data_IF_137144151973
#
_entry.id   IF_137144151973
#
_cell.length_a   1.000
_cell.length_b   1.000
_cell.length_c   1.000
_cell.angle_alpha   90.00
_cell.angle_beta   90.00
_cell.angle_gamma   90.00
#
_symmetry.space_group_name_H-M   'P 1'
#
loop_
_entity.id
_entity.type
_entity.pdbx_description
1 polymer ?
#
# COMPACT_ATOMS: atom_id res chain seq x y z
N UNK A 1 95.44 -37.91 -9.00
CA UNK A 1 95.51 -38.01 -7.52
C UNK A 1 94.59 -36.27 -7.69
N UNK A 2 93.47 -36.47 -6.89
CA UNK A 2 92.46 -35.17 -6.59
C UNK A 2 93.13 -34.03 -6.23
N UNK A 3 92.13 -33.25 -6.74
CA UNK A 3 91.51 -32.37 -5.77
C UNK A 3 90.31 -31.12 -6.55
N UNK A 4 89.65 -31.32 -5.18
CA UNK A 4 88.29 -30.36 -4.93
C UNK A 4 88.81 -29.04 -4.82
N UNK A 5 88.37 -27.78 -5.57
CA UNK A 5 87.67 -26.65 -4.61
C UNK A 5 86.80 -25.71 -5.91
N UNK A 6 85.85 -24.92 -5.04
CA UNK A 6 84.77 -23.87 -5.60
C UNK A 6 85.56 -22.53 -5.86
N UNK A 7 84.33 -22.04 -6.94
CA UNK A 7 83.86 -20.63 -6.20
C UNK A 7 83.52 -19.98 -7.48
N UNK A 8 82.44 -19.76 -7.43
CA UNK A 8 81.49 -18.68 -7.53
C UNK A 8 81.87 -17.20 -8.63
N UNK A 9 81.36 -16.80 -9.88
CA UNK A 9 81.16 -15.32 -9.62
C UNK A 9 80.28 -14.91 -10.59
N UNK A 10 79.07 -14.63 -10.94
CA UNK A 10 78.90 -13.56 -11.71
C UNK A 10 78.75 -13.46 -13.19
N UNK A 11 77.27 -13.69 -13.60
CA UNK A 11 76.78 -12.57 -14.75
C UNK A 11 75.11 -12.20 -14.54
N UNK A 12 75.77 -10.89 -13.85
CA UNK A 12 73.93 -10.60 -13.63
C UNK A 12 73.45 -9.87 -14.54
N UNK A 13 72.25 -10.34 -15.04
CA UNK A 13 72.08 -9.75 -16.55
C UNK A 13 70.52 -9.12 -15.94
N UNK A 14 70.39 -8.21 -15.58
CA UNK A 14 68.84 -7.53 -14.72
C UNK A 14 67.88 -7.75 -16.16
N UNK A 15 67.21 -8.78 -15.95
CA UNK A 15 65.61 -8.28 -17.06
C UNK A 15 64.70 -7.94 -16.46
N UNK A 16 64.62 -6.43 -16.17
CA UNK A 16 64.04 -6.05 -16.01
C UNK A 16 62.06 -5.88 -16.45
N UNK A 17 61.68 -7.03 -15.57
CA UNK A 17 60.13 -7.33 -15.69
C UNK A 17 59.50 -6.03 -15.41
N UNK A 18 58.51 -5.56 -16.78
CA UNK A 18 57.45 -4.38 -16.13
C UNK A 18 56.76 -4.97 -15.25
N UNK A 19 56.21 -5.13 -13.79
CA UNK A 19 55.43 -5.33 -13.32
C UNK A 19 53.70 -4.77 -13.57
N UNK A 20 53.14 -5.53 -14.51
CA UNK A 20 52.08 -4.53 -15.03
C UNK A 20 50.70 -5.01 -13.38
N UNK A 21 50.83 -3.59 -13.18
CA UNK A 21 49.89 -2.95 -11.96
C UNK A 21 48.80 -3.29 -12.45
N UNK A 22 48.25 -4.01 -12.13
CA UNK A 22 46.87 -4.39 -11.94
C UNK A 22 46.19 -3.87 -10.90
N UNK A 23 45.97 -2.62 -11.17
CA UNK A 23 45.32 -1.52 -10.79
C UNK A 23 43.47 -2.26 -10.00
N UNK A 24 42.81 -3.05 -10.09
CA UNK A 24 42.07 -3.66 -9.55
C UNK A 24 41.09 -2.19 -8.95
N UNK A 25 40.23 -1.66 -10.03
CA UNK A 25 39.91 -0.45 -10.22
C UNK A 25 38.43 -1.11 -8.86
N UNK A 26 38.48 -0.99 -8.10
CA UNK A 26 37.01 -0.98 -6.99
C UNK A 26 36.36 0.02 -7.90
N UNK A 27 35.45 0.27 -8.63
CA UNK A 27 34.65 1.13 -8.74
C UNK A 27 33.38 1.13 -7.50
N UNK A 28 33.94 1.59 -6.69
CA UNK A 28 32.72 1.76 -5.97
C UNK A 28 31.22 2.51 -6.38
N UNK A 29 30.54 1.66 -6.38
CA UNK A 29 29.00 1.52 -6.76
C UNK A 29 28.31 3.02 -6.15
N UNK A 30 28.21 4.11 -6.54
CA UNK A 30 27.39 4.80 -6.20
C UNK A 30 26.28 4.90 -5.26
N UNK A 31 26.34 5.41 -4.07
CA UNK A 31 25.58 5.26 -2.85
C UNK A 31 23.74 5.62 -3.20
N UNK A 32 23.80 6.63 -4.21
CA UNK A 32 22.52 7.12 -4.48
C UNK A 32 22.24 6.77 -5.66
N UNK A 33 22.62 5.39 -6.59
CA UNK A 33 22.41 4.51 -7.28
C UNK A 33 21.19 3.68 -6.62
N UNK A 34 20.09 3.50 -7.86
CA UNK A 34 18.87 2.39 -7.45
C UNK A 34 19.41 1.53 -7.21
N UNK A 35 18.52 0.60 -6.79
CA UNK A 35 18.80 -1.28 -6.34
C UNK A 35 18.43 -1.72 -7.68
N UNK A 36 18.66 -3.30 -8.21
CA UNK A 36 18.31 -3.24 -8.83
C UNK A 36 16.86 -4.93 -8.43
N UNK A 37 15.94 -4.80 -9.27
CA UNK A 37 14.32 -5.27 -9.15
C UNK A 37 14.73 -6.44 -9.19
N UNK A 38 14.12 -7.54 -8.76
CA UNK A 38 13.90 -8.82 -9.07
C UNK A 38 12.52 -9.20 -8.90
N UNK A 39 11.55 -8.89 -9.76
CA UNK A 39 10.32 -9.07 -10.08
C UNK A 39 10.17 -10.30 -9.59
N UNK A 40 8.82 -10.94 -8.49
CA UNK A 40 8.25 -12.25 -7.91
C UNK A 40 9.10 -12.60 -6.98
N UNK A 41 10.18 -11.91 -6.37
CA UNK A 41 11.21 -12.23 -5.15
C UNK A 41 11.27 -10.75 -4.43
N UNK A 42 11.63 -9.82 -4.73
CA UNK A 42 12.00 -8.65 -3.70
C UNK A 42 10.57 -8.33 -3.15
N UNK A 43 10.69 -7.84 -2.04
CA UNK A 43 9.62 -8.23 -0.74
C UNK A 43 9.84 -6.35 -0.45
N UNK A 44 8.65 -5.81 -0.56
CA UNK A 44 8.00 -4.35 0.12
C UNK A 44 8.63 -4.10 1.12
N UNK A 45 9.17 -3.24 1.55
CA UNK A 45 9.74 -2.96 3.35
C UNK A 45 9.06 -2.23 4.22
N UNK A 46 7.55 -1.73 3.57
CA UNK A 46 6.16 -1.30 3.78
C UNK A 46 4.97 -2.35 4.08
N UNK A 47 4.60 -3.10 2.67
CA UNK A 47 3.73 -4.25 3.11
C UNK A 47 3.85 -5.37 2.87
N UNK A 48 4.59 -5.47 2.87
CA UNK A 48 5.27 -6.83 2.62
C UNK A 48 4.74 -7.86 1.64
N UNK A 49 4.11 -7.14 0.70
CA UNK A 49 4.11 -7.93 -0.26
C UNK A 49 5.32 -7.84 -1.40
N UNK A 50 5.25 -9.11 -2.44
CA UNK A 50 6.18 -8.98 -3.49
C UNK A 50 6.03 -8.03 -4.41
N UNK A 51 7.47 -7.35 -4.71
CA UNK A 51 7.19 -6.66 -5.32
C UNK A 51 6.60 -6.61 -6.87
N UNK A 52 5.26 -6.54 -7.11
CA UNK A 52 4.22 -7.61 -8.22
C UNK A 52 3.90 -6.89 -9.60
N UNK A 53 4.38 -5.31 -9.76
CA UNK A 53 4.66 -4.97 -10.92
C UNK A 53 5.95 -3.95 -11.36
N UNK A 54 6.57 -4.07 -11.81
CA UNK A 54 8.24 -3.20 -11.72
C UNK A 54 7.68 -1.65 -12.34
N UNK A 55 6.23 -1.69 -12.92
CA UNK A 55 6.14 -0.49 -13.35
C UNK A 55 5.62 0.74 -12.39
N UNK A 56 5.53 0.26 -11.26
CA UNK A 56 5.19 1.35 -10.00
C UNK A 56 6.57 1.21 -9.12
N UNK A 57 7.17 -0.13 -9.00
CA UNK A 57 8.09 0.10 -8.26
C UNK A 57 8.75 1.30 -7.70
N UNK A 58 8.90 1.45 -6.43
CA UNK A 58 9.63 2.35 -5.91
C UNK A 58 10.93 2.50 -4.95
N UNK A 59 12.00 3.17 -4.69
CA UNK A 59 13.06 2.42 -3.46
C UNK A 59 13.80 3.90 -3.18
N UNK A 60 14.02 3.78 -2.04
CA UNK A 60 14.89 4.74 -1.39
C UNK A 60 16.44 4.12 -1.00
N UNK A 61 17.48 5.39 -1.33
CA UNK A 61 18.37 4.75 -0.76
C UNK A 61 18.36 5.71 0.06
N UNK A 62 19.18 4.89 1.50
CA UNK A 62 19.19 5.69 3.09
C UNK A 62 20.48 5.08 3.83
N UNK A 63 20.87 6.03 4.75
CA UNK A 63 22.01 5.51 5.45
C UNK A 63 21.25 5.10 6.50
N UNK A 64 21.92 4.44 7.29
CA UNK A 64 21.62 3.72 8.60
C UNK A 64 22.32 4.36 9.56
N UNK A 65 21.95 4.61 11.08
CA UNK A 65 22.99 5.28 12.10
C UNK A 65 23.92 4.50 12.26
N UNK A 66 24.77 3.68 11.47
CA UNK A 66 25.93 3.00 11.58
C UNK A 66 26.34 3.18 10.20
N UNK A 67 26.01 4.71 9.25
CA UNK A 67 27.00 5.19 7.75
C UNK A 67 26.80 3.62 6.96
N UNK A 68 26.00 2.91 7.08
CA UNK A 68 25.17 1.90 6.06
C UNK A 68 24.70 1.90 5.09
N UNK A 69 24.49 2.01 3.87
CA UNK A 69 23.58 2.49 2.31
C UNK A 69 22.67 1.21 2.77
N UNK A 70 21.59 1.63 3.02
CA UNK A 70 20.62 0.45 2.86
C UNK A 70 19.43 0.77 1.66
N UNK A 71 18.93 0.08 0.89
CA UNK A 71 18.08 0.43 -0.31
C UNK A 71 16.72 -0.56 -0.17
N UNK A 72 15.79 -0.02 0.70
CA UNK A 72 14.54 -0.66 0.91
C UNK A 72 14.01 -0.33 -0.56
N UNK A 73 13.04 -0.97 -1.13
CA UNK A 73 12.56 -1.29 -2.23
C UNK A 73 10.46 -1.21 -1.73
N UNK A 74 9.84 -0.50 -2.76
CA UNK A 74 8.46 -0.74 -2.26
C UNK A 74 8.10 -0.76 -3.58
N UNK A 75 6.87 -1.43 -3.42
CA UNK A 75 5.50 -1.97 -4.82
C UNK A 75 5.02 -1.11 -5.28
N UNK A 76 4.98 -0.10 -4.46
CA UNK A 76 4.36 1.68 -5.34
C UNK A 76 4.75 2.66 -4.28
N UNK A 77 4.93 3.51 -5.29
CA UNK A 77 5.13 5.09 -4.50
C UNK A 77 3.89 5.42 -3.58
N UNK A 78 3.20 5.10 -2.96
CA UNK A 78 2.68 5.02 -2.15
C UNK A 78 3.48 4.54 -0.27
N UNK A 79 3.43 3.64 -0.62
CA UNK A 79 4.53 2.58 0.52
C UNK A 79 5.71 3.16 0.49
N UNK A 80 6.65 3.89 -0.52
CA UNK A 80 7.42 5.01 -0.13
C UNK A 80 7.13 5.95 0.60
N UNK A 81 6.27 6.65 0.44
CA UNK A 81 5.95 8.08 1.13
C UNK A 81 5.64 7.56 2.83
N UNK A 82 4.66 6.09 2.97
CA UNK A 82 4.41 5.87 4.57
C UNK A 82 5.79 5.44 5.12
N UNK A 83 6.46 5.33 4.14
CA UNK A 83 7.81 4.92 4.58
C UNK A 83 8.36 5.72 5.56
N UNK A 84 8.75 6.99 4.46
CA UNK A 84 9.80 7.99 5.33
C UNK A 84 8.43 8.74 6.14
N UNK A 85 6.96 8.61 6.04
CA UNK A 85 6.72 9.16 7.21
C UNK A 85 6.72 8.56 8.58
N UNK A 86 6.77 7.24 8.35
CA UNK A 86 7.39 6.74 9.78
C UNK A 86 8.66 6.60 10.15
N UNK A 87 9.47 6.77 9.60
CA UNK A 87 11.19 7.14 9.54
C UNK A 87 11.56 8.81 9.33
N UNK A 88 10.88 9.73 10.41
CA UNK A 88 11.10 11.47 9.18
C UNK A 88 12.68 11.89 9.59
N UNK A 89 13.31 10.66 10.33
CA UNK A 89 14.97 11.25 10.86
C UNK A 89 16.15 10.59 9.82
N UNK A 90 14.97 9.68 9.05
CA UNK A 90 16.15 8.66 8.24
C UNK A 90 17.35 9.90 7.44
N UNK A 91 18.10 9.39 7.11
CA UNK A 91 18.62 10.29 5.98
C UNK A 91 18.72 9.58 4.47
N UNK A 92 18.21 10.50 4.21
CA UNK A 92 17.73 9.49 2.15
C UNK A 92 18.81 10.53 1.74
N UNK A 93 19.70 9.70 0.63
CA UNK A 93 20.64 9.67 -0.33
C UNK A 93 19.79 10.15 -1.80
N UNK A 94 18.88 9.26 -1.66
CA UNK A 94 18.21 9.31 -2.99
C UNK A 94 17.01 8.63 -3.55
N UNK A 95 15.73 9.72 -4.00
CA UNK A 95 14.64 8.50 -4.36
C UNK A 95 14.27 7.99 -5.63
N UNK A 96 13.58 7.04 -5.82
CA UNK A 96 13.50 6.61 -6.91
C UNK A 96 12.30 5.96 -7.43
N UNK A 97 11.91 6.07 -8.49
CA UNK A 97 10.70 5.41 -8.78
C UNK A 97 10.66 5.00 -10.70
N UNK A 98 9.67 4.24 -10.38
CA UNK A 98 9.90 3.03 -12.18
C UNK A 98 9.03 3.96 -12.51
N UNK A 99 9.38 4.42 -13.95
CA UNK A 99 8.72 4.87 -15.27
C UNK A 99 7.08 3.95 -15.84
N UNK A 100 6.24 4.24 -15.71
CA UNK A 100 4.96 3.56 -15.57
C UNK A 100 4.97 2.84 -16.58
N UNK A 101 6.04 3.30 -17.60
CA UNK A 101 5.57 2.54 -19.43
C UNK A 101 6.91 2.08 -19.76
N UNK A 102 7.81 2.60 -19.43
CA UNK A 102 9.42 2.59 -20.15
C UNK A 102 10.35 1.48 -18.90
N UNK A 103 9.77 1.21 -17.95
CA UNK A 103 10.56 0.15 -16.64
C UNK A 103 11.91 0.61 -16.70
N UNK A 104 12.53 2.15 -16.47
CA UNK A 104 13.67 2.76 -16.13
C UNK A 104 13.29 3.25 -15.03
N UNK A 105 14.36 3.30 -14.05
CA UNK A 105 14.54 4.41 -12.74
C UNK A 105 14.62 5.62 -13.52
N UNK A 106 13.78 6.57 -12.93
CA UNK A 106 13.86 8.02 -12.69
C UNK A 106 14.21 8.80 -11.90
N UNK A 107 14.15 9.43 -11.13
CA UNK A 107 14.19 10.89 -9.53
C UNK A 107 13.07 10.87 -9.62
N UNK A 108 12.55 10.44 -8.30
CA UNK A 108 10.99 10.88 -7.61
C UNK A 108 11.03 12.08 -7.17
N UNK A 109 12.15 12.76 -7.21
CA UNK A 109 12.03 14.35 -6.88
C UNK A 109 11.27 15.33 -8.15
N UNK A 110 12.23 14.61 -9.31
CA UNK A 110 11.67 15.53 -10.84
C UNK A 110 11.00 15.20 -11.50
N UNK A 111 10.35 13.94 -10.86
CA UNK A 111 9.40 12.84 -11.83
C UNK A 111 8.30 13.89 -11.93
N UNK A 112 7.36 13.67 -12.95
CA UNK A 112 5.85 13.63 -12.67
C UNK A 112 4.75 12.68 -12.75
N UNK A 113 3.49 12.59 -12.15
CA UNK A 113 2.60 11.81 -11.47
C UNK A 113 1.78 12.22 -12.40
N UNK A 114 1.26 11.17 -12.14
CA UNK A 114 -0.39 10.70 -13.28
C UNK A 114 -1.41 10.07 -12.06
N UNK A 115 -2.22 11.05 -11.17
CA UNK A 115 -3.35 9.99 -10.35
C UNK A 115 -3.99 9.71 -11.41
N UNK A 116 -4.53 8.41 -11.61
CA UNK A 116 -6.18 8.28 -12.27
C UNK A 116 -6.40 7.27 -11.69
N UNK A 117 -7.90 7.28 -11.50
CA UNK A 117 -8.90 5.90 -10.58
C UNK A 117 -8.46 4.42 -11.57
N UNK A 118 -8.67 5.18 -12.94
CA UNK A 118 -8.90 4.07 -13.65
C UNK A 118 -7.47 3.03 -14.01
N UNK A 119 -6.29 4.03 -12.99
CA UNK A 119 -4.54 3.61 -12.93
C UNK A 119 -4.71 2.36 -12.14
N UNK A 120 -4.60 1.02 -12.42
CA UNK A 120 -4.57 -0.04 -11.84
C UNK A 120 -2.78 -0.36 -11.04
N UNK A 121 -2.93 -0.17 -9.91
CA UNK A 121 -1.36 0.03 -8.92
C UNK A 121 -1.52 -1.57 -8.27
N UNK A 122 -0.18 -1.71 -7.88
CA UNK A 122 -0.61 -2.89 -6.93
C UNK A 122 -0.99 -2.64 -5.63
N UNK A 123 -0.62 -1.03 -4.99
CA UNK A 123 -1.35 -1.05 -3.79
C UNK A 123 -2.54 -0.11 -3.98
N UNK A 124 -2.87 0.08 -5.10
CA UNK A 124 -4.40 1.28 -5.38
C UNK A 124 -4.21 2.21 -5.18
N UNK A 125 -3.53 3.43 -4.76
CA UNK A 125 -3.02 4.46 -4.78
C UNK A 125 -3.39 4.86 -6.07
N UNK A 126 -2.98 4.53 -7.63
CA UNK A 126 -3.85 4.94 -8.53
C UNK A 126 -2.71 6.18 -8.82
N UNK A 127 -1.14 5.86 -8.69
CA UNK A 127 -0.04 7.06 -9.27
C UNK A 127 0.72 6.52 -9.93
N UNK A 128 0.72 6.83 -11.35
CA UNK A 128 1.57 6.78 -12.15
C UNK A 128 3.18 7.69 -12.02
N UNK A 129 4.19 7.74 -12.44
CA UNK A 129 5.67 8.51 -12.66
C UNK A 129 5.58 8.46 -14.24
N UNK A 130 5.89 9.28 -13.93
CA UNK A 130 6.39 10.10 -15.97
C UNK A 130 7.35 10.72 -15.95
N UNK A 131 8.50 11.01 -16.95
CA UNK A 131 9.71 11.63 -16.44
C UNK A 131 9.54 12.92 -17.11
N UNK A 132 8.20 13.49 -18.04
CA UNK A 132 7.52 15.00 -18.31
C UNK A 132 5.99 15.15 -18.22
N UNK A 133 5.55 16.08 -17.65
CA UNK A 133 4.59 16.59 -17.65
C UNK A 133 3.14 16.02 -18.89
N UNK A 134 4.28 16.62 -20.33
CA UNK A 134 3.44 16.43 -21.59
C UNK A 134 3.21 14.62 -21.41
N UNK A 135 4.19 13.81 -21.28
CA UNK A 135 4.01 12.38 -21.41
C UNK A 135 2.57 12.28 -20.42
N UNK A 136 2.83 12.70 -19.15
CA UNK A 136 1.36 12.22 -18.50
C UNK A 136 0.47 13.31 -19.18
N UNK A 137 0.32 13.92 -19.36
CA UNK A 137 -0.97 14.92 -20.09
C UNK A 137 -1.67 14.00 -21.26
N UNK A 138 -0.61 13.44 -22.22
CA UNK A 138 -1.21 12.47 -23.21
C UNK A 138 -1.49 11.05 -22.58
N UNK A 139 -1.40 10.38 -21.18
CA UNK A 139 -1.79 9.70 -21.06
C UNK A 139 -3.20 10.01 -20.53
N UNK A 140 -3.97 11.32 -19.73
CA UNK A 140 -4.80 11.39 -19.19
C UNK A 140 -6.44 10.97 -20.43
N UNK A 141 -6.35 11.13 -21.75
CA UNK A 141 -7.36 10.45 -22.75
C UNK A 141 -7.66 8.79 -22.44
N UNK A 142 -6.50 8.10 -21.91
CA UNK A 142 -7.02 6.99 -21.57
C UNK A 142 -7.21 6.60 -19.96
N UNK A 143 -6.51 7.55 -19.03
CA UNK A 143 -6.29 7.33 -17.47
C UNK A 143 -6.42 8.91 -16.92
N UNK A 144 -8.22 9.54 -17.03
CA UNK A 144 -8.43 10.55 -16.65
C UNK A 144 -8.13 10.61 -15.74
N UNK A 145 -7.45 11.74 -15.22
CA UNK A 145 -7.07 12.05 -14.06
C UNK A 145 -6.03 13.22 -13.99
N UNK A 146 -5.34 13.38 -12.67
CA UNK A 146 -5.14 14.73 -12.05
C UNK A 146 -3.51 14.45 -12.73
N UNK A 147 -1.86 15.50 -13.14
CA UNK A 147 -0.81 15.20 -13.07
C UNK A 147 -0.62 16.49 -12.40
N UNK A 148 0.22 15.51 -11.37
CA UNK A 148 0.68 16.21 -9.68
C UNK A 148 2.18 16.09 -9.55
N UNK A 149 2.49 16.86 -9.02
CA UNK A 149 4.05 16.49 -8.53
C UNK A 149 4.47 15.95 -7.41
N UNK A 150 5.43 15.43 -6.94
CA UNK A 150 6.14 14.63 -5.80
C UNK A 150 5.33 15.26 -4.54
N UNK A 151 4.97 16.64 -4.37
CA UNK A 151 4.61 16.86 -3.19
C UNK A 151 3.24 16.69 -2.99
N UNK A 152 2.40 16.84 -3.76
CA UNK A 152 0.91 16.69 -4.33
C UNK A 152 0.62 15.53 -4.02
N UNK A 153 1.49 14.63 -4.71
CA UNK A 153 0.77 12.94 -4.27
C UNK A 153 1.42 11.96 -3.53
N UNK A 154 2.32 12.81 -2.33
CA UNK A 154 2.30 12.19 -1.05
C UNK A 154 1.69 13.24 -0.26
N UNK A 155 1.12 14.59 -0.03
CA UNK A 155 -0.04 14.78 0.40
C UNK A 155 -1.08 14.03 -0.01
N UNK A 156 -1.39 13.63 -0.74
CA UNK A 156 -2.82 12.61 -1.13
C UNK A 156 -2.51 11.66 -1.31
N UNK A 157 -1.75 10.50 -0.91
CA UNK A 157 -1.46 9.36 -0.07
C UNK A 157 -1.54 9.41 1.70
N UNK A 158 -0.94 10.38 1.92
CA UNK A 158 -0.64 10.41 3.37
C UNK A 158 -2.17 10.61 4.29
N UNK A 159 -2.92 11.86 3.36
CA UNK A 159 -4.33 11.96 3.58
C UNK A 159 -5.42 11.22 3.18
N UNK A 160 -4.86 9.89 2.70
CA UNK A 160 -6.27 9.03 2.04
C UNK A 160 -6.34 9.34 1.11
N UNK A 161 -6.25 10.28 0.59
CA UNK A 161 -7.20 10.84 -0.69
C UNK A 161 -6.60 10.40 -2.59
N UNK A 162 -5.44 9.66 -2.02
CA UNK A 162 -4.54 8.76 -3.03
C UNK A 162 -5.25 7.65 -3.38
N UNK A 163 -5.89 6.60 -3.06
CA UNK A 163 -6.65 5.55 -2.62
C UNK A 163 -7.68 4.93 -3.67
N UNK A 164 -8.57 6.81 -4.22
CA UNK A 164 -9.59 7.33 -4.58
C UNK A 164 -10.31 6.18 -5.51
N UNK A 165 -9.50 5.06 -6.51
CA UNK A 165 -10.04 4.74 -7.41
C UNK A 165 -9.90 3.02 -7.40
N UNK A 166 -10.01 2.49 -6.17
CA UNK A 166 -10.02 1.07 -5.75
C UNK A 166 -11.39 1.55 -4.38
N UNK A 167 -12.26 1.67 -4.62
CA UNK A 167 -13.17 2.15 -3.43
C UNK A 167 -12.61 3.34 -2.25
N UNK A 168 -12.40 4.34 -2.29
CA UNK A 168 -12.26 5.42 -1.23
C UNK A 168 -12.81 6.36 -1.83
N UNK A 169 -14.02 6.56 -1.16
CA UNK A 169 -14.97 7.87 -1.13
C UNK A 169 -15.13 8.59 0.03
N UNK A 170 -13.51 9.61 0.50
CA UNK A 170 -14.10 10.66 1.82
C UNK A 170 -14.95 11.67 1.14
N UNK A 171 -16.18 10.73 1.73
CA UNK A 171 -16.97 12.49 1.18
C UNK A 171 -17.97 12.32 2.36
N UNK A 172 -17.77 13.25 3.50
CA UNK A 172 -19.13 13.48 4.63
C UNK A 172 -19.03 12.04 5.31
N UNK A 173 -18.28 11.69 6.34
CA UNK A 173 -18.20 11.08 7.64
C UNK A 173 -19.49 11.67 8.32
N UNK A 174 -20.17 10.98 8.06
CA UNK A 174 -21.49 10.76 9.68
C UNK A 174 -20.80 9.99 10.00
N UNK A 175 -20.18 10.10 11.37
CA UNK A 175 -19.80 9.14 12.05
C UNK A 175 -21.11 8.41 12.68
N UNK A 176 -20.96 7.20 12.89
CA UNK A 176 -21.71 6.03 13.28
C UNK A 176 -21.92 6.80 14.74
N UNK A 177 -23.15 7.20 15.34
CA UNK A 177 -22.89 6.68 17.43
C UNK A 177 -22.32 6.10 17.67
N UNK A 178 -21.51 6.07 18.75
CA UNK A 178 -21.27 4.93 19.99
C UNK A 178 -22.15 3.69 20.23
N UNK A 179 -23.51 4.03 19.73
CA UNK A 179 -24.71 2.57 19.81
C UNK A 179 -24.41 1.67 18.29
N UNK A 180 -23.66 1.84 17.46
CA UNK A 180 -23.53 1.07 16.71
C UNK A 180 -24.61 1.06 15.43
N UNK A 181 -25.62 1.72 15.58
CA UNK A 181 -26.58 2.34 14.75
C UNK A 181 -26.24 3.37 13.37
N UNK A 182 -26.42 3.59 12.30
CA UNK A 182 -26.55 4.63 11.48
C UNK A 182 -27.73 5.14 10.84
N UNK A 183 -28.23 5.98 10.81
CA UNK A 183 -29.79 6.56 9.46
C UNK A 183 -28.94 7.43 8.54
N UNK A 184 -29.07 7.17 6.90
CA UNK A 184 -28.77 7.29 6.20
C UNK A 184 -30.25 8.00 5.26
N UNK A 185 -30.00 9.11 5.26
CA UNK A 185 -30.81 10.14 4.06
C UNK A 185 -30.44 9.57 2.78
N UNK A 186 -31.29 8.68 2.03
CA UNK A 186 -30.88 8.80 0.37
C UNK A 186 -31.53 9.69 -0.29
N UNK A 187 -30.72 10.09 -1.86
CA UNK A 187 -31.31 11.73 -2.62
C UNK A 187 -32.32 11.22 -3.20
N UNK A 188 -33.02 10.00 -3.26
CA UNK A 188 -34.44 9.80 -3.67
C UNK A 188 -35.31 9.78 -2.54
N UNK A 189 -35.44 10.00 -1.19
CA UNK A 189 -35.92 10.68 -0.46
C UNK A 189 -36.42 9.27 0.40
N UNK A 190 -35.59 8.00 0.45
CA UNK A 190 -35.70 7.11 0.77
C UNK A 190 -34.42 7.41 2.58
N UNK A 191 -34.82 6.55 3.39
CA UNK A 191 -34.36 6.56 4.50
C UNK A 191 -33.68 5.12 4.94
N UNK A 192 -32.50 4.76 4.81
CA UNK A 192 -31.98 3.63 5.58
C UNK A 192 -31.58 3.51 6.98
N UNK A 193 -31.91 2.50 8.01
CA UNK A 193 -31.11 2.34 8.89
C UNK A 193 -30.80 1.26 9.22
N UNK A 194 -28.96 1.24 9.36
CA UNK A 194 -28.16 0.01 9.25
C UNK A 194 -27.64 0.16 10.84
N UNK A 195 -27.51 -1.27 11.76
CA UNK A 195 -27.64 -1.86 12.95
C UNK A 195 -26.71 -2.83 12.73
N UNK A 196 -25.29 -2.31 13.52
CA UNK A 196 -24.40 -3.42 13.53
C UNK A 196 -24.51 -4.43 14.74
N UNK A 197 -24.80 -5.94 14.08
CA UNK A 197 -24.66 -6.93 15.53
C UNK A 197 -23.51 -7.39 15.69
N UNK A 198 -22.59 -7.33 15.23
CA UNK A 198 -20.89 -7.63 15.44
C UNK A 198 -20.76 -6.84 16.55
N UNK A 199 -19.65 -7.54 17.80
CA UNK A 199 -19.31 -6.70 18.62
C UNK A 199 -18.19 -6.06 18.18
N UNK A 200 -18.05 -4.77 18.78
CA UNK A 200 -16.93 -3.79 18.82
C UNK A 200 -15.65 -4.22 19.38
N UNK A 201 -15.68 -4.61 20.27
CA UNK A 201 -14.58 -5.16 21.04
C UNK A 201 -14.66 -6.91 20.29
N UNK A 202 -13.56 -7.36 19.21
CA UNK A 202 -13.49 -8.63 19.03
C UNK A 202 -12.45 -9.26 18.71
N UNK A 203 -12.69 -10.47 18.70
CA UNK A 203 -11.07 -10.95 18.98
C UNK A 203 -10.52 -11.36 17.25
N UNK A 204 -8.75 -11.33 16.63
CA UNK A 204 -8.09 -11.31 16.27
C UNK A 204 -9.11 -12.41 15.12
N UNK A 205 -9.22 -12.36 13.79
CA UNK A 205 -9.17 -13.20 12.70
C UNK A 205 -10.19 -13.09 12.13
N UNK A 206 -11.35 -14.57 11.18
CA UNK A 206 -12.27 -14.47 10.17
C UNK A 206 -13.10 -14.38 11.71
N UNK A 207 -14.21 -13.87 11.34
CA UNK A 207 -15.34 -13.48 12.16
C UNK A 207 -16.71 -13.41 11.51
N UNK A 208 -17.91 -13.73 12.07
CA UNK A 208 -18.70 -13.38 11.70
C UNK A 208 -19.32 -11.56 11.57
N UNK A 209 -19.49 -11.32 10.42
CA UNK A 209 -20.04 -9.72 10.28
C UNK A 209 -21.57 -9.94 9.82
N UNK A 210 -22.44 -9.05 10.98
CA UNK A 210 -23.43 -9.38 11.04
C UNK A 210 -24.21 -7.93 11.45
N UNK A 211 -24.84 -7.45 10.14
CA UNK A 211 -25.78 -5.92 10.10
C UNK A 211 -27.29 -5.99 9.71
N UNK A 212 -27.93 -5.28 10.45
CA UNK A 212 -29.37 -5.68 10.16
C UNK A 212 -29.73 -4.21 9.17
N UNK A 213 -30.53 -4.18 8.04
CA UNK A 213 -30.55 -3.20 7.51
C UNK A 213 -32.45 -2.67 7.04
N UNK A 214 -33.06 -1.44 7.59
CA UNK A 214 -34.10 -1.20 7.54
C UNK A 214 -34.02 -0.48 6.44
N UNK A 215 -35.53 0.10 5.73
CA UNK A 215 -35.99 1.14 5.40
C UNK A 215 -37.27 1.71 5.99
N UNK A 216 -37.58 2.97 6.11
CA UNK A 216 -38.53 4.09 7.00
C UNK A 216 -39.62 4.10 5.87
N UNK A 217 -40.34 3.31 6.72
CA UNK A 217 -42.03 3.08 5.49
C UNK A 217 -42.68 4.45 5.99
N UNK A 218 -43.87 4.16 5.29
CA UNK A 218 -44.99 5.18 5.39
C UNK A 218 -45.29 4.94 7.06
N UNK A 219 -45.56 6.85 7.42
CA UNK A 219 -45.86 6.67 8.81
C UNK A 219 -44.44 6.81 9.63
N UNK A 220 -43.11 6.61 9.13
CA UNK A 220 -42.13 6.50 10.16
C UNK A 220 -41.79 5.15 10.43
N UNK A 221 -42.26 4.17 10.39
CA UNK A 221 -42.06 2.66 10.70
C UNK A 221 -40.60 2.29 10.42
N UNK A 222 -39.77 1.85 10.92
CA UNK A 222 -38.77 0.98 10.22
C UNK A 222 -39.31 -1.05 9.50
N UNK A 223 -38.68 -1.01 8.46
CA UNK A 223 -39.28 -2.32 8.36
C UNK A 223 -38.39 -2.71 7.33
N UNK A 224 -37.73 -4.06 7.39
CA UNK A 224 -36.32 -4.93 6.67
C UNK A 224 -36.25 -4.41 5.06
N UNK A 225 -35.46 -3.78 4.39
CA UNK A 225 -35.19 -3.53 3.24
C UNK A 225 -34.95 -4.71 2.32
N UNK A 226 -35.38 -4.60 1.49
CA UNK A 226 -35.15 -5.76 -0.13
C UNK A 226 -34.75 -4.82 -1.66
N UNK A 227 -33.84 -5.92 -1.75
CA UNK A 227 -32.71 -5.11 -3.14
C UNK A 227 -31.73 -4.59 -3.14
N UNK A 228 -31.33 -4.44 -1.99
CA UNK A 228 -29.94 -4.00 -0.98
C UNK A 228 -28.51 -5.38 -0.79
N UNK A 229 -27.75 -4.89 -1.88
CA UNK A 229 -26.53 -5.47 -1.60
C UNK A 229 -25.42 -4.92 -0.77
N UNK A 230 -25.02 -5.69 0.31
CA UNK A 230 -23.95 -5.08 1.08
C UNK A 230 -22.18 -5.87 1.06
N UNK A 231 -21.53 -4.63 0.66
CA UNK A 231 -20.38 -4.93 0.59
C UNK A 231 -19.58 -4.32 2.01
N UNK A 232 -18.21 -5.54 2.00
CA UNK A 232 -17.34 -4.66 3.45
C UNK A 232 -16.22 -4.70 2.82
N UNK A 233 -15.31 -3.72 3.69
CA UNK A 233 -14.03 -3.34 3.35
C UNK A 233 -13.15 -3.43 4.81
N UNK A 234 -12.65 -4.47 5.45
CA UNK A 234 -11.95 -3.64 6.33
C UNK A 234 -10.56 -2.76 6.49
N UNK A 235 -9.91 -1.91 7.14
CA UNK A 235 -9.15 -1.31 6.87
C UNK A 235 -8.56 -1.24 8.28
N UNK A 236 -7.14 -0.94 8.18
CA UNK A 236 -6.38 -0.46 9.65
C UNK A 236 -5.80 0.85 9.33
N UNK A 237 -6.40 1.78 10.00
CA UNK A 237 -6.11 3.20 9.56
C UNK A 237 -4.00 3.65 9.89
N UNK A 238 -4.01 2.37 10.97
CA UNK A 238 -2.64 2.71 11.44
C UNK A 238 -1.62 2.07 10.58
N UNK A 239 -1.78 1.32 9.56
CA UNK A 239 -1.02 0.44 9.05
C UNK A 239 -1.34 0.35 7.23
N UNK A 240 -1.97 1.89 6.83
CA UNK A 240 -2.31 2.19 6.08
C UNK A 240 -3.11 1.14 4.70
N UNK A 241 -3.60 -0.23 5.00
CA UNK A 241 -3.92 -1.28 4.36
C UNK A 241 -5.08 -2.24 4.92
N UNK A 242 -6.25 -2.69 3.95
CA UNK A 242 -6.97 -3.77 4.85
C UNK A 242 -6.52 -5.21 5.06
N UNK A 243 -7.81 -6.17 5.12
CA UNK A 243 -7.67 -7.60 5.23
C UNK A 243 -8.45 -8.55 4.27
N UNK A 244 -7.03 -9.46 3.58
CA UNK A 244 -8.16 -10.29 2.82
C UNK A 244 -8.83 -11.15 3.30
N UNK A 245 -9.57 -12.14 2.64
CA UNK A 245 -10.37 -13.30 2.94
C UNK A 245 -11.67 -13.44 3.63
N UNK A 246 -12.31 -12.01 3.07
CA UNK A 246 -13.22 -11.45 3.36
C UNK A 246 -14.64 -12.18 2.82
N UNK A 247 -15.61 -12.10 3.31
CA UNK A 247 -16.91 -12.38 2.36
C UNK A 247 -18.52 -11.71 2.96
N UNK A 248 -18.45 -10.98 1.71
CA UNK A 248 -19.93 -9.65 1.70
C UNK A 248 -21.23 -10.55 2.50
N UNK A 249 -21.68 -9.88 3.28
CA UNK A 249 -23.13 -9.70 3.78
C UNK A 249 -24.01 -10.26 2.85
N UNK A 250 -24.55 -11.55 2.82
CA UNK A 250 -26.00 -11.91 2.14
C UNK A 250 -26.79 -12.09 2.99
N UNK A 251 -28.28 -11.70 2.68
CA UNK A 251 -29.63 -11.46 3.68
C UNK A 251 -29.71 -12.86 4.12
N UNK A 252 -29.83 -13.19 5.48
CA UNK A 252 -30.33 -14.44 5.63
C UNK A 252 -31.84 -14.30 6.10
N UNK A 253 -32.58 -13.78 6.77
CA UNK A 253 -33.76 -13.50 7.70
C UNK A 253 -34.08 -11.97 7.92
N UNK A 254 -35.27 -11.71 7.34
CA UNK A 254 -35.14 -10.60 8.12
C UNK A 254 -34.88 -9.58 7.55
N UNK A 255 -34.43 -8.41 8.59
CA UNK A 255 -33.46 -7.11 8.46
C UNK A 255 -31.63 -7.86 8.26
N UNK A 256 -31.40 -9.38 8.52
CA UNK A 256 -30.23 -9.63 9.44
C UNK A 256 -29.51 -10.00 7.84
N UNK A 257 -27.91 -9.04 7.69
CA UNK A 257 -27.30 -9.65 6.48
C UNK A 257 -26.05 -10.44 7.27
N UNK A 258 -25.59 -11.23 6.61
CA UNK A 258 -24.40 -12.17 7.26
C UNK A 258 -23.36 -12.43 6.52
N UNK A 259 -22.35 -11.95 6.71
CA UNK A 259 -20.45 -12.43 6.15
C UNK A 259 -19.73 -12.78 6.79
N UNK A 260 -18.39 -12.40 6.82
CA UNK A 260 -17.28 -13.08 7.16
C UNK A 260 -16.40 -11.80 7.06
N UNK A 261 -15.74 -10.87 7.91
CA UNK A 261 -14.88 -10.17 7.88
C UNK A 261 -13.25 -10.52 8.77
N UNK A 262 -12.61 -10.69 8.18
CA UNK A 262 -10.69 -10.96 8.27
C UNK A 262 -10.35 -10.04 9.60
N UNK A 263 -9.83 -9.88 10.29
CA UNK A 263 -9.02 -8.77 11.57
C UNK A 263 -7.68 -9.91 11.53
N UNK A 264 -7.03 -8.94 10.47
CA UNK A 264 -5.46 -10.06 10.38
C UNK A 264 -4.64 -10.11 11.71
N UNK A 265 -4.68 -8.96 12.24
CA UNK A 265 -4.03 -8.01 12.94
C UNK A 265 -4.93 -7.56 14.39
N UNK A 266 -4.05 -7.50 15.58
CA UNK A 266 -4.65 -6.63 16.51
C UNK A 266 -4.34 -5.33 16.62
N UNK A 267 -5.76 -4.05 17.21
CA UNK A 267 -5.86 -2.95 16.98
C UNK A 267 -6.87 -2.07 16.76
N UNK A 268 -6.64 -1.03 16.31
CA UNK A 268 -8.16 -0.35 16.19
C UNK A 268 -8.09 -0.81 14.25
N UNK A 269 -9.38 -0.89 13.91
CA UNK A 269 -9.86 -1.24 12.51
C UNK A 269 -11.00 -0.67 12.26
N UNK A 270 -11.66 -0.45 10.77
CA UNK A 270 -12.77 0.27 10.29
C UNK A 270 -13.64 -0.75 9.28
N UNK A 271 -14.65 -1.10 9.55
CA UNK A 271 -15.18 -1.81 8.68
C UNK A 271 -15.91 -0.76 7.63
N UNK A 272 -15.41 -0.63 6.54
CA UNK A 272 -16.50 0.16 5.44
C UNK A 272 -17.30 -0.63 5.24
N UNK A 273 -18.83 -0.16 5.43
CA UNK A 273 -20.02 -0.97 4.72
C UNK A 273 -20.51 -0.10 3.58
N UNK A 274 -20.70 -0.52 2.61
CA UNK A 274 -21.42 -0.10 1.24
C UNK A 274 -22.47 -0.57 0.89
N UNK A 275 -23.84 0.29 0.83
CA UNK A 275 -25.11 -0.44 0.24
C UNK A 275 -24.81 -0.16 -1.20
N UNK A 276 -25.56 -1.40 -1.88
CA UNK A 276 -25.67 -1.13 -3.65
C UNK A 276 -27.47 -1.66 -3.32
N UNK A 277 -27.61 -0.89 -4.92
CA UNK A 277 -28.77 -1.50 -5.40
C UNK A 277 -28.68 -1.66 -6.81
N UNK A 278 -29.24 -2.76 -7.55
CA UNK A 278 -28.71 -2.85 -8.92
C UNK A 278 -27.40 -2.95 -9.70
N UNK A 279 -26.15 -2.60 -8.41
CA UNK A 279 -24.62 -2.69 -8.70
C UNK A 279 -24.53 -1.16 -8.27
N UNK A 280 -25.17 -0.28 -8.24
CA UNK A 280 -24.97 1.12 -7.74
C UNK A 280 -24.73 1.47 -6.49
N UNK A 281 -24.09 2.06 -5.91
CA UNK A 281 -23.79 2.52 -4.39
C UNK A 281 -25.06 3.36 -4.29
N UNK A 282 -25.55 2.78 -3.33
CA UNK A 282 -26.33 3.73 -2.56
C UNK A 282 -26.08 4.96 -1.79
N UNK A 283 -24.85 3.92 -0.81
CA UNK A 283 -24.22 5.27 0.57
C UNK A 283 -23.16 3.92 1.33
N UNK A 284 -22.25 4.79 1.66
CA UNK A 284 -20.92 4.00 2.78
C UNK A 284 -21.11 4.46 4.09
N UNK A 285 -20.80 3.75 4.79
CA UNK A 285 -20.78 3.62 6.52
C UNK A 285 -19.53 3.41 6.96
N UNK A 286 -18.78 3.55 7.72
CA UNK A 286 -17.53 2.85 8.49
C UNK A 286 -18.14 2.59 10.46
N UNK A 287 -17.58 1.75 10.50
CA UNK A 287 -18.28 1.19 11.95
C UNK A 287 -16.63 1.22 12.47
N UNK A 288 -16.21 1.62 13.47
CA UNK A 288 -14.80 0.98 14.59
C UNK A 288 -14.94 -0.28 15.01
N UNK A 289 -13.68 -1.05 15.09
CA UNK A 289 -13.62 -2.17 15.83
C UNK A 289 -12.56 -2.25 16.47
N UNK A 290 -12.18 -2.44 18.23
CA UNK A 290 -11.28 -2.77 19.13
C UNK A 290 -10.85 -4.18 18.82
N UNK A 291 -9.59 -4.95 18.00
CA UNK A 291 -9.49 -5.91 17.96
C UNK A 291 -8.25 -6.60 18.86
N UNK A 292 -8.93 -7.08 19.60
CA UNK A 292 -8.18 -7.85 20.88
C UNK A 292 -7.37 -9.38 20.23
N UNK A 293 -6.35 -9.84 20.83
CA UNK A 293 -5.48 -10.94 20.89
C UNK A 293 -6.30 -11.80 22.13
N UNK A 294 -7.61 -13.04 21.52
CA UNK A 294 -7.88 -13.52 22.07
C UNK A 294 -7.41 -13.80 23.11
N UNK A 295 -7.87 -14.03 24.17
CA UNK A 295 -7.49 -14.31 25.82
C UNK A 295 -6.73 -15.16 25.46
N UNK A 296 -6.04 -15.91 26.14
CA UNK A 296 -5.84 -17.68 26.78
C UNK A 296 -6.32 -17.96 27.61
N UNK A 297 -7.97 -18.79 26.92
CA UNK A 297 -8.44 -19.01 28.50
C UNK A 297 -10.07 -19.09 27.89
N UNK A 298 -10.28 -18.51 26.89
CA UNK A 298 -11.75 -19.11 26.96
C UNK A 298 -12.02 -20.08 25.48
N UNK A 299 -12.28 -21.04 25.59
CA UNK A 299 -12.98 -22.10 25.12
C UNK A 299 -14.23 -22.28 25.76
N UNK A 300 -15.27 -21.95 25.02
CA UNK A 300 -17.04 -22.31 24.92
C UNK A 300 -16.65 -23.43 23.59
#
# INVERSE_FOLDING_TARGET
>A
MMRIDRDIRRLATGLMAPALLLAASCASEDPAAPPNVHLGDDVCAVCHMIVSDERYAAALSVRDERGRVEKPLFDDIGCLFEHEASAPDQEILARHVRHADAGVWIDADAAVYLQSRELHTPMGFGIGALATRAEAESLRERYPGDVIDIEEARRRVLSGEAMAGAGYFGGSQTETGDDGEAVIELEDGRALRLALRTPRDIALGRRPFEIEIHQRGVGGAWRPVGGVDVRIEPWMPSMGHGSPGNEHPTRVEGALHRGVVNFSMPGDWVVHVTLLEGGQELARRSFEFDVRRASPGGSD
#
